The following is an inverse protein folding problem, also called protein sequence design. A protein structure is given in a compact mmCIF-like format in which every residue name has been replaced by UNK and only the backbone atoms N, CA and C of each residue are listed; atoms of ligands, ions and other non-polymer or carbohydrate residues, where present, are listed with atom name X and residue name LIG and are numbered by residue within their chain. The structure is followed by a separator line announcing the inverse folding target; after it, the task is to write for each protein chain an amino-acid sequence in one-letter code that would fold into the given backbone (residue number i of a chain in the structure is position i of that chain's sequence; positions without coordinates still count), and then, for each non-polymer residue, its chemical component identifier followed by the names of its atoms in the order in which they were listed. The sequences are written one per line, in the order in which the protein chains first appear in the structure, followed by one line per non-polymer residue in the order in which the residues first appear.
data_IF_109646940917
#
_entry.id   IF_109646940917
#
_cell.length_a   1.000
_cell.length_b   1.000
_cell.length_c   1.000
_cell.angle_alpha   90.00
_cell.angle_beta   90.00
_cell.angle_gamma   90.00
#
_symmetry.space_group_name_H-M   'P 1'
#
loop_
_entity.id
_entity.type
_entity.pdbx_description
1 polymer ?
#
# COMPACT_ATOMS: atom_id res chain seq x y z
N UNK A 1 7.27 20.27 -8.67
CA UNK A 1 7.62 20.15 -7.47
C UNK A 1 6.72 20.26 -5.86
N UNK A 2 6.18 21.25 -6.17
CA UNK A 2 5.03 21.28 -4.95
C UNK A 2 3.90 20.02 -5.24
N UNK A 3 3.43 19.85 -6.31
CA UNK A 3 2.59 18.54 -6.33
C UNK A 3 3.06 17.45 -5.80
N UNK A 4 4.36 17.10 -6.45
CA UNK A 4 4.50 15.80 -5.81
C UNK A 4 4.86 15.69 -4.55
N UNK A 5 5.38 16.40 -3.95
CA UNK A 5 5.42 16.79 -2.68
C UNK A 5 4.27 16.44 -1.69
N UNK A 6 3.22 17.10 -2.30
CA UNK A 6 1.68 16.95 -1.85
C UNK A 6 1.01 15.68 -1.56
N UNK A 7 1.10 15.03 -3.14
CA UNK A 7 0.91 13.63 -3.02
C UNK A 7 1.92 12.96 -2.71
N UNK A 8 3.15 12.94 -2.20
CA UNK A 8 4.04 12.00 -1.88
C UNK A 8 3.17 11.91 0.17
N UNK A 9 3.48 13.41 0.35
CA UNK A 9 2.89 13.18 2.03
C UNK A 9 1.33 12.70 2.14
N UNK A 10 0.22 13.14 1.14
CA UNK A 10 -0.80 12.38 0.82
C UNK A 10 -0.69 11.16 1.52
N UNK A 11 -0.15 10.48 0.28
CA UNK A 11 -0.14 8.97 0.08
C UNK A 11 0.92 8.18 1.57
N UNK A 12 1.88 8.94 1.86
CA UNK A 12 2.53 8.40 3.21
C UNK A 12 1.80 8.63 4.40
N UNK A 13 0.43 9.68 4.33
CA UNK A 13 -0.32 9.79 5.36
C UNK A 13 -1.56 8.35 5.51
N UNK A 14 -2.28 8.08 4.24
CA UNK A 14 -3.25 7.23 3.77
C UNK A 14 -2.19 6.08 4.21
N UNK A 15 -1.19 5.46 3.84
CA UNK A 15 -0.47 4.18 4.32
C UNK A 15 -0.67 3.93 5.86
N UNK A 16 0.26 5.53 6.33
CA UNK A 16 0.02 5.48 7.70
C UNK A 16 -1.66 5.06 8.70
N UNK A 17 -2.80 5.19 8.13
CA UNK A 17 -3.52 5.10 8.36
C UNK A 17 -4.52 3.55 8.20
N UNK A 18 -4.19 3.06 6.59
CA UNK A 18 -3.66 1.89 6.49
C UNK A 18 -3.32 0.47 7.78
N UNK A 19 -2.22 1.20 8.11
CA UNK A 19 -1.56 0.04 9.14
C UNK A 19 -2.09 0.13 10.39
N UNK A 20 -2.94 1.43 10.46
CA UNK A 20 -3.21 2.12 12.34
C UNK A 20 -4.81 1.30 12.16
N UNK A 21 -6.07 0.84 11.09
CA UNK A 21 -6.83 0.36 10.57
C UNK A 21 -7.03 -1.00 10.95
N UNK A 22 -5.69 -1.58 10.24
CA UNK A 22 -5.39 -3.17 10.48
C UNK A 22 -5.08 -3.81 12.05
N UNK A 23 -4.10 -2.76 12.37
CA UNK A 23 -3.66 -3.22 14.06
C UNK A 23 -4.92 -3.28 15.09
N UNK A 24 -5.95 -1.86 14.43
CA UNK A 24 -7.08 -1.58 15.57
C UNK A 24 -8.54 -2.77 15.18
N UNK A 25 -8.72 -3.00 14.13
CA UNK A 25 -9.76 -4.18 13.57
C UNK A 25 -9.63 -4.94 14.86
N UNK A 26 -8.77 -6.20 14.75
CA UNK A 26 -8.40 -6.95 15.36
C UNK A 26 -8.82 -7.02 17.07
N UNK A 27 -8.48 -5.37 17.39
CA UNK A 27 -8.28 -5.31 18.90
C UNK A 27 -10.00 -5.08 19.35
N UNK A 28 -10.90 -4.55 18.60
CA UNK A 28 -12.28 -4.26 19.26
C UNK A 28 -12.90 -5.61 19.53
N UNK A 29 -13.60 -5.46 20.27
CA UNK A 29 -14.72 -6.48 20.30
C UNK A 29 -16.13 -6.10 19.83
N UNK A 30 -16.44 -4.63 19.72
CA UNK A 30 -17.33 -4.30 19.87
C UNK A 30 -17.56 -4.54 18.13
N UNK A 31 -18.87 -4.72 17.70
CA UNK A 31 -18.90 -5.18 16.24
C UNK A 31 -19.39 -3.80 15.47
N UNK A 32 -19.85 -2.90 15.97
CA UNK A 32 -20.44 -1.85 15.21
C UNK A 32 -19.07 -0.91 14.52
N UNK A 33 -18.13 -1.03 15.88
CA UNK A 33 -16.61 -0.14 15.42
C UNK A 33 -15.94 -1.13 14.83
N UNK A 34 -16.22 -2.42 14.85
CA UNK A 34 -15.01 -3.13 13.92
C UNK A 34 -15.70 -3.48 12.24
N UNK A 35 -16.80 -3.18 12.09
CA UNK A 35 -17.28 -2.70 10.66
C UNK A 35 -17.43 -1.82 10.39
N UNK A 36 -17.05 0.14 11.08
CA UNK A 36 -16.89 0.88 10.59
C UNK A 36 -15.08 0.94 10.91
N UNK A 37 -14.35 0.69 10.95
CA UNK A 37 -12.91 0.47 10.70
C UNK A 37 -12.99 0.13 9.91
N UNK A 38 -12.97 -1.08 9.54
CA UNK A 38 -13.17 -2.07 7.55
C UNK A 38 -14.12 -1.30 6.61
N UNK A 39 -14.83 -0.51 6.86
CA UNK A 39 -15.28 0.25 5.93
C UNK A 39 -14.29 1.58 5.73
N UNK A 40 -13.79 2.09 6.68
CA UNK A 40 -12.60 3.37 6.71
C UNK A 40 -11.57 2.64 5.85
N UNK A 41 -10.80 1.60 6.18
CA UNK A 41 -9.78 1.07 5.86
C UNK A 41 -10.11 0.77 4.24
N UNK A 42 -11.09 0.22 3.95
CA UNK A 42 -11.47 0.15 2.59
C UNK A 42 -11.62 1.14 1.79
N UNK A 43 -12.10 2.56 2.38
CA UNK A 43 -12.47 4.01 2.20
C UNK A 43 -10.60 4.45 1.68
N UNK A 44 -9.50 4.23 2.39
CA UNK A 44 -8.30 4.25 2.14
C UNK A 44 -7.57 3.51 1.35
N UNK A 45 -7.63 2.13 0.77
CA UNK A 45 -7.20 1.34 0.26
C UNK A 45 -7.83 2.36 -1.19
N UNK A 46 -8.92 2.29 -1.69
CA UNK A 46 -9.91 3.24 -2.87
C UNK A 46 -9.34 4.39 -2.96
N UNK A 47 -8.67 5.19 -2.29
CA UNK A 47 -8.14 6.33 -2.06
C UNK A 47 -6.33 6.02 -2.67
N UNK A 48 -5.99 5.55 -1.91
CA UNK A 48 -4.51 5.21 -2.30
C UNK A 48 -4.44 4.73 -3.37
N UNK A 49 -5.45 3.74 -3.82
CA UNK A 49 -4.96 3.35 -5.71
C UNK A 49 -5.34 4.29 -7.01
N UNK A 50 -5.80 5.13 -6.56
CA UNK A 50 -6.65 6.35 -7.05
C UNK A 50 -5.40 7.71 -7.54
N UNK A 51 -4.76 7.72 -5.93
CA UNK A 51 -3.73 8.59 -5.70
C UNK A 51 -2.18 8.01 -6.28
N UNK A 52 -2.22 6.70 -6.43
CA UNK A 52 -1.00 6.17 -7.10
C UNK A 52 -1.14 6.26 -8.74
N UNK A 53 -2.39 5.77 -9.10
CA UNK A 53 -2.82 6.22 -10.45
C UNK A 53 -2.27 7.64 -10.75
N UNK A 54 -3.10 8.29 -10.62
CA UNK A 54 -1.99 9.91 -10.78
C UNK A 54 -1.12 9.91 -10.81
N UNK A 55 -0.60 9.46 -9.35
CA UNK A 55 0.96 9.94 -9.52
C UNK A 55 1.85 9.14 -10.58
N UNK A 56 1.38 8.04 -11.23
CA UNK A 56 2.13 7.51 -12.06
C UNK A 56 1.66 7.62 -13.33
N UNK A 57 0.78 8.39 -13.75
CA UNK A 57 0.35 9.27 -14.80
C UNK A 57 1.22 10.55 -14.66
N UNK A 58 0.94 11.48 -14.18
CA UNK A 58 2.17 12.42 -13.76
C UNK A 58 4.12 12.06 -13.45
N UNK A 59 4.21 11.17 -13.57
CA UNK A 59 5.80 10.77 -13.20
C UNK A 59 6.14 11.28 -11.93
N UNK A 60 4.98 10.97 -10.66
CA UNK A 60 5.57 11.74 -9.55
C UNK A 60 6.14 10.85 -8.89
N UNK A 61 5.60 9.30 -9.36
CA UNK A 61 6.15 7.49 -8.39
C UNK A 61 6.37 6.88 -9.98
N UNK A 62 7.74 6.63 -9.41
CA UNK A 62 8.67 5.64 -10.20
C UNK A 62 8.69 4.03 -9.36
N UNK A 63 7.94 3.47 -9.70
CA UNK A 63 7.38 1.83 -8.96
C UNK A 63 8.93 1.04 -8.98
N UNK A 64 9.16 0.17 -7.95
CA UNK A 64 9.86 -0.74 -8.31
C UNK A 64 9.68 -1.40 -9.87
N UNK A 65 11.41 -1.71 -10.08
CA UNK A 65 11.33 -2.20 -11.15
C UNK A 65 10.65 -4.04 -11.26
N UNK A 66 10.30 -4.64 -12.22
CA UNK A 66 9.94 -5.95 -11.94
C UNK A 66 11.63 -6.73 -12.10
N UNK A 67 11.49 -8.03 -10.46
CA UNK A 67 12.80 -8.36 -10.67
C UNK A 67 13.04 -9.00 -12.26
N UNK A 68 14.32 -9.19 -12.25
CA UNK A 68 14.64 -9.81 -13.44
C UNK A 68 14.53 -11.29 -13.46
N UNK A 69 14.32 -11.91 -14.92
CA UNK A 69 13.96 -13.66 -14.76
C UNK A 69 15.05 -14.31 -14.28
N UNK A 70 16.94 -13.53 -14.26
CA UNK A 70 17.91 -14.05 -13.31
C UNK A 70 17.73 -14.08 -12.08
N UNK A 71 17.14 -13.15 -11.24
CA UNK A 71 16.90 -13.15 -9.82
C UNK A 71 15.72 -13.55 -9.26
N UNK A 72 14.98 -14.32 -10.38
CA UNK A 72 14.03 -15.09 -9.56
C UNK A 72 14.24 -16.53 -9.91
N UNK A 73 15.49 -16.62 -10.96
CA UNK A 73 15.79 -18.08 -11.28
C UNK A 73 17.06 -18.01 -9.68
N UNK A 74 17.50 -17.18 -10.17
CA UNK A 74 18.35 -18.04 -8.71
C UNK A 74 17.98 -17.51 -7.13
N UNK A 75 16.81 -17.03 -6.68
CA UNK A 75 15.93 -17.11 -5.71
C UNK A 75 15.45 -18.93 -5.87
N UNK A 76 14.83 -19.41 -6.77
CA UNK A 76 14.12 -20.62 -7.02
C UNK A 76 15.58 -21.97 -6.97
N UNK A 77 16.24 -21.74 -7.30
CA UNK A 77 17.80 -22.41 -7.22
C UNK A 77 18.02 -22.90 -5.29
N UNK A 78 17.86 -21.44 -5.26
CA UNK A 78 18.77 -21.96 -3.52
C UNK A 78 16.87 -22.38 -2.61
N UNK A 79 16.03 -22.86 -2.93
CA UNK A 79 15.31 -23.86 -2.46
C UNK A 79 14.87 -24.98 -3.16
N UNK A 80 15.54 -25.19 -4.31
CA UNK A 80 15.79 -26.79 -5.73
C UNK A 80 16.58 -27.45 -4.89
N UNK A 81 17.56 -26.62 -4.53
CA UNK A 81 19.20 -28.00 -3.98
C UNK A 81 18.38 -28.80 -2.68
N UNK A 82 17.70 -28.17 -2.25
CA UNK A 82 17.22 -29.48 -1.06
C UNK A 82 16.07 -31.12 -1.52
#
# INVERSE_FOLDING_TARGET
MQEKIMVTDTLNGINGELVRYAEMIPQTENKELKQTLKQFRNSCESSQENLYQISREKAYYVPAEKASKESIEHVRDLFSAL
#
